data_IF_120189566962
#
_entry.id   IF_120189566962
#
_cell.length_a   1.000
_cell.length_b   1.000
_cell.length_c   1.000
_cell.angle_alpha   90.00
_cell.angle_beta   90.00
_cell.angle_gamma   90.00
#
_symmetry.space_group_name_H-M   'P 1'
#
loop_
_entity.id
_entity.type
_entity.pdbx_description
1 polymer ?
#
# COMPACT_ATOMS: atom_id res chain seq x y z
N UNK A 1 -6.08 6.49 -0.14
CA UNK A 1 -5.66 7.51 -0.57
C UNK A 1 -6.55 8.75 -1.33
N UNK A 2 -7.14 8.00 -2.98
CA UNK A 2 -8.21 8.83 -3.75
C UNK A 2 -9.09 9.24 -2.99
N UNK A 3 -9.72 8.58 -2.11
CA UNK A 3 -11.01 9.48 -1.01
C UNK A 3 -10.28 10.50 -0.59
N UNK A 4 -9.14 10.18 0.74
CA UNK A 4 -8.59 11.97 1.05
C UNK A 4 -8.05 12.96 -0.01
N UNK A 5 -7.74 13.01 -1.36
CA UNK A 5 -7.18 13.20 -1.97
C UNK A 5 -8.21 14.07 -2.79
N UNK A 6 -9.50 14.01 -2.73
CA UNK A 6 -10.31 13.95 -3.46
C UNK A 6 -11.79 14.82 -2.61
N UNK A 7 -11.61 14.98 -1.44
CA UNK A 7 -11.96 15.46 -0.05
C UNK A 7 -11.46 15.76 1.01
N UNK A 8 -10.31 16.54 1.26
CA UNK A 8 -9.68 16.41 2.08
C UNK A 8 -10.03 17.10 3.27
N UNK A 9 -11.62 18.08 3.11
CA UNK A 9 -11.73 18.51 4.43
C UNK A 9 -12.83 17.36 5.32
N UNK A 10 -12.98 16.46 4.93
CA UNK A 10 -13.76 15.14 5.38
C UNK A 10 -12.86 14.16 5.51
N UNK A 11 -11.96 13.93 4.96
CA UNK A 11 -10.46 13.03 5.01
C UNK A 11 -9.76 13.04 5.57
N UNK A 12 -9.30 14.35 5.76
CA UNK A 12 -8.01 14.48 6.64
C UNK A 12 -8.05 14.18 7.64
N UNK A 13 -9.09 15.09 8.97
CA UNK A 13 -10.00 15.32 10.17
C UNK A 13 -10.00 13.44 10.43
N UNK A 14 -10.64 12.88 9.52
CA UNK A 14 -10.78 11.08 9.75
C UNK A 14 -9.67 10.40 9.78
N UNK A 15 -8.29 10.93 8.79
CA UNK A 15 -7.45 9.99 9.57
C UNK A 15 -6.53 10.25 10.43
N UNK A 16 -6.72 11.73 10.78
CA UNK A 16 -5.79 12.54 11.52
C UNK A 16 -6.61 12.05 13.08
N UNK A 17 -7.91 12.41 13.39
CA UNK A 17 -8.61 12.39 14.51
C UNK A 17 -9.05 11.09 14.64
N UNK A 18 -9.14 10.14 13.95
CA UNK A 18 -9.42 8.77 14.57
C UNK A 18 -7.79 8.14 15.05
N UNK A 19 -6.98 8.57 14.48
CA UNK A 19 -5.64 7.99 15.03
C UNK A 19 -4.69 8.53 16.27
N UNK A 20 -5.11 10.37 16.21
CA UNK A 20 -5.19 10.70 17.64
C UNK A 20 -5.96 10.16 18.89
N UNK A 21 -7.05 9.81 18.27
CA UNK A 21 -8.30 8.91 19.49
C UNK A 21 -7.69 7.62 20.03
N UNK A 22 -7.04 6.83 18.78
CA UNK A 22 -7.27 5.64 19.38
C UNK A 22 -5.57 5.51 19.80
N UNK A 23 -4.75 6.75 19.41
CA UNK A 23 -3.51 6.59 20.47
C UNK A 23 -3.77 7.37 21.78
N UNK A 24 -4.64 7.92 22.13
CA UNK A 24 -4.77 8.82 23.34
C UNK A 24 -5.48 7.38 24.31
N UNK A 25 -5.85 6.57 23.69
CA UNK A 25 -7.11 5.73 24.38
C UNK A 25 -6.32 4.49 24.76
N UNK A 26 -4.95 4.33 23.48
CA UNK A 26 -4.01 3.09 23.90
C UNK A 26 -3.25 3.49 25.26
N UNK A 27 -2.96 4.98 24.81
CA UNK A 27 -2.01 5.54 26.13
C UNK A 27 -2.50 5.16 27.24
N UNK A 28 -3.82 5.43 27.54
CA UNK A 28 -4.87 5.19 28.98
C UNK A 28 -4.94 4.12 29.29
N UNK A 29 -5.50 3.07 28.25
CA UNK A 29 -5.19 1.89 29.05
C UNK A 29 -4.26 0.89 28.97
N UNK A 30 -2.99 1.38 28.68
CA UNK A 30 -1.62 1.04 29.16
C UNK A 30 -1.70 -0.25 28.20
N UNK A 31 -1.86 -0.11 27.00
CA UNK A 31 -2.01 -1.00 25.79
C UNK A 31 -0.10 -1.32 25.63
N UNK A 32 -0.17 -2.75 25.23
CA UNK A 32 1.53 -3.06 25.07
C UNK A 32 1.94 -2.17 24.18
N UNK A 33 1.57 -2.29 22.89
CA UNK A 33 1.91 -2.13 21.75
C UNK A 33 0.90 -1.19 20.65
N UNK A 34 1.08 -0.67 19.96
CA UNK A 34 0.14 0.45 18.88
C UNK A 34 0.58 0.19 17.44
N UNK A 35 0.18 -0.48 16.48
CA UNK A 35 0.84 -0.56 15.38
C UNK A 35 0.19 0.30 14.37
N UNK A 36 0.60 1.29 13.73
CA UNK A 36 0.23 2.07 13.22
C UNK A 36 0.34 1.30 11.51
N UNK A 37 -0.78 1.74 10.81
CA UNK A 37 -0.60 1.46 9.55
C UNK A 37 -0.23 2.67 8.48
N UNK A 38 1.06 2.83 7.94
CA UNK A 38 0.83 3.78 7.04
C UNK A 38 0.76 3.43 5.77
N UNK A 39 1.43 3.92 5.09
CA UNK A 39 1.56 3.78 3.35
C UNK A 39 3.58 4.75 2.88
N UNK A 40 3.35 3.46 1.65
CA UNK A 40 4.08 3.89 0.87
C UNK A 40 4.19 5.30 0.27
N UNK A 41 3.35 5.89 0.31
CA UNK A 41 3.01 7.63 -0.12
C UNK A 41 4.17 8.84 0.83
N UNK A 42 4.25 8.01 2.08
CA UNK A 42 4.87 8.95 2.95
C UNK A 42 6.03 9.53 2.39
N UNK A 43 6.79 8.26 0.95
CA UNK A 43 8.03 8.60 0.74
C UNK A 43 8.29 9.99 -0.35
N UNK A 44 6.66 9.99 -1.41
CA UNK A 44 6.40 10.67 -2.21
C UNK A 44 7.22 9.69 -3.45
N UNK A 45 7.97 10.80 -3.96
CA UNK A 45 8.84 10.31 -5.52
C UNK A 45 9.91 9.32 -4.86
N UNK A 46 10.04 8.23 -4.95
CA UNK A 46 11.37 6.94 -4.30
C UNK A 46 11.69 6.29 -5.95
N UNK A 47 12.91 5.58 -5.30
CA UNK A 47 14.16 5.09 -6.07
C UNK A 47 14.01 3.64 -5.75
N UNK A 48 13.90 2.46 -6.86
CA UNK A 48 14.33 0.86 -6.34
C UNK A 48 15.44 1.16 -5.32
N UNK A 49 14.58 0.04 -4.04
CA UNK A 49 15.98 -0.19 -2.97
C UNK A 49 15.16 0.77 -1.35
N UNK A 50 14.19 1.65 -1.87
CA UNK A 50 13.80 2.51 -0.42
C UNK A 50 13.61 2.00 0.34
N UNK A 51 14.62 2.24 1.60
CA UNK A 51 14.07 1.63 3.01
C UNK A 51 13.61 2.77 3.82
N UNK A 52 13.40 2.03 5.26
CA UNK A 52 12.48 2.88 6.35
C UNK A 52 13.12 4.29 7.10
N UNK A 53 14.39 4.15 6.92
CA UNK A 53 14.76 5.56 6.51
C UNK A 53 15.21 6.62 5.71
N UNK A 54 14.74 6.02 4.76
CA UNK A 54 14.64 7.32 3.55
C UNK A 54 14.15 8.10 3.60
N UNK A 55 14.01 9.82 3.28
CA UNK A 55 13.39 10.64 3.16
C UNK A 55 11.99 10.42 3.00
N UNK A 56 11.13 11.18 3.89
CA UNK A 56 9.53 10.83 4.05
C UNK A 56 9.37 12.61 3.15
N UNK A 57 8.43 12.36 2.18
CA UNK A 57 8.36 13.70 1.19
C UNK A 57 7.38 13.56 0.35
N UNK A 58 6.16 13.13 0.69
CA UNK A 58 4.94 13.04 0.69
C UNK A 58 4.21 14.15 -0.48
N UNK A 59 3.86 13.80 -1.78
CA UNK A 59 3.50 14.66 -2.33
C UNK A 59 1.97 14.89 -2.88
N UNK A 60 1.03 13.85 -1.88
CA UNK A 60 -0.61 14.04 -1.90
C UNK A 60 -0.37 14.12 -0.60
N UNK A 61 -1.61 14.84 -0.12
CA UNK A 61 -2.57 15.40 1.06
C UNK A 61 -2.78 13.73 2.00
N UNK A 62 -2.90 12.45 1.12
CA UNK A 62 -2.95 11.60 1.51
C UNK A 62 -1.83 11.28 2.90
N UNK A 63 -1.04 10.59 1.70
CA UNK A 63 0.42 10.94 2.06
C UNK A 63 0.79 11.76 3.26
N UNK A 64 0.79 13.10 2.93
CA UNK A 64 1.02 13.89 4.74
C UNK A 64 -0.10 13.52 5.29
N UNK A 65 -1.06 13.41 5.32
CA UNK A 65 -2.10 12.84 6.53
C UNK A 65 -1.37 11.28 7.38
N UNK A 66 -0.84 10.75 6.69
CA UNK A 66 0.04 9.42 6.68
C UNK A 66 0.97 9.65 7.80
N UNK A 67 1.82 10.72 6.73
CA UNK A 67 3.03 11.21 8.14
C UNK A 67 2.72 11.61 9.06
N UNK A 68 1.91 12.37 9.08
CA UNK A 68 1.23 13.30 10.37
C UNK A 68 1.08 12.16 11.80
N UNK A 69 0.35 11.03 11.01
CA UNK A 69 0.14 10.03 11.86
C UNK A 69 1.17 9.18 12.38
N UNK A 70 2.08 9.00 11.65
CA UNK A 70 3.36 8.69 12.54
C UNK A 70 4.31 9.69 12.89
N UNK A 71 4.03 10.60 12.44
CA UNK A 71 4.96 11.81 13.71
C UNK A 71 4.02 11.56 15.15
N UNK A 72 2.91 12.04 15.00
CA UNK A 72 1.39 11.81 16.00
C UNK A 72 1.85 10.11 17.10
N UNK A 73 1.78 9.54 16.19
CA UNK A 73 2.66 7.89 16.95
C UNK A 73 3.49 8.03 17.80
N UNK A 74 4.65 8.57 17.33
CA UNK A 74 6.37 8.82 17.99
C UNK A 74 6.09 9.19 19.18
N UNK A 75 5.33 10.81 18.76
CA UNK A 75 4.82 11.73 20.00
C UNK A 75 4.26 10.98 21.31
N UNK A 76 3.55 10.48 20.63
CA UNK A 76 2.72 9.58 22.20
C UNK A 76 3.50 8.66 23.17
N UNK A 77 4.25 8.01 21.73
CA UNK A 77 5.40 7.18 22.29
C UNK A 77 5.98 7.44 23.28
N UNK A 78 6.85 9.16 22.89
CA UNK A 78 7.78 9.82 23.36
C UNK A 78 7.32 10.53 24.77
N UNK A 79 5.99 10.85 25.20
CA UNK A 79 5.08 10.91 26.57
C UNK A 79 4.97 9.79 26.88
N UNK A 80 4.62 9.12 26.58
CA UNK A 80 3.30 8.38 27.46
C UNK A 80 3.78 6.79 27.70
N UNK A 81 5.45 6.63 26.81
CA UNK A 81 5.92 5.40 27.40
C UNK A 81 5.16 3.81 26.26
N UNK A 82 4.09 4.42 25.21
CA UNK A 82 3.93 3.48 24.46
C UNK A 82 4.42 2.95 23.40
N UNK A 83 4.72 1.70 23.51
CA UNK A 83 5.87 0.91 22.50
C UNK A 83 4.59 1.12 20.85
N UNK A 84 5.42 1.11 20.06
CA UNK A 84 5.22 1.62 18.46
C UNK A 84 5.54 0.06 17.48
N UNK A 85 4.87 0.30 16.88
CA UNK A 85 5.10 0.01 15.16
C UNK A 85 4.44 0.87 13.80
N UNK A 86 5.73 1.20 12.98
CA UNK A 86 4.77 1.50 11.95
C UNK A 86 4.98 0.73 10.78
N UNK A 87 3.49 0.32 10.19
CA UNK A 87 4.17 -0.16 9.05
C UNK A 87 2.86 0.69 7.86
N UNK A 88 4.72 0.55 6.92
CA UNK A 88 4.73 0.92 5.32
C UNK A 88 4.12 -0.12 3.88
N UNK A 89 2.59 -0.23 4.16
CA UNK A 89 2.21 -1.02 3.07
C UNK A 89 2.68 -0.49 1.14
N UNK A 90 2.58 -1.05 0.39
CA UNK A 90 2.73 -0.19 -0.91
C UNK A 90 1.52 -1.11 -1.91
N UNK A 91 0.50 -1.04 -3.07
CA UNK A 91 -0.19 -1.11 -3.78
C UNK A 91 -1.11 -2.57 -3.29
N UNK A 92 -1.19 -2.50 -2.32
CA UNK A 92 -1.78 -3.53 -1.78
C UNK A 92 -3.20 -3.88 -2.79
N UNK A 93 -3.65 -5.00 -3.14
CA UNK A 93 -4.64 -5.53 -3.80
C UNK A 93 -5.18 -6.73 -3.86
N UNK A 94 -5.98 -7.52 -3.73
CA UNK A 94 -6.79 -8.47 -3.75
C UNK A 94 -8.38 -8.87 -3.66
N UNK A 95 -9.11 -10.27 -3.86
CA UNK A 95 -10.73 -9.99 -3.58
C UNK A 95 -11.29 -8.96 -2.48
N UNK A 96 -12.08 -8.37 -3.11
CA UNK A 96 -13.07 -7.12 -2.16
C UNK A 96 -12.31 -5.26 -2.30
N UNK A 97 -11.08 -5.49 -3.44
CA UNK A 97 -10.75 -4.23 -4.06
C UNK A 97 -11.56 -3.27 -4.08
N UNK A 98 -11.30 -1.75 -4.33
CA UNK A 98 -12.40 -0.90 -4.68
C UNK A 98 -12.48 -0.69 -5.99
N UNK A 99 -14.01 -0.54 -7.18
CA UNK A 99 -13.49 -0.51 -7.95
C UNK A 99 -13.15 0.55 -8.67
N UNK A 100 -12.52 1.27 -7.96
CA UNK A 100 -11.27 2.68 -8.54
C UNK A 100 -10.46 2.56 -8.03
N UNK A 101 -9.16 1.49 -8.11
CA UNK A 101 -8.34 1.03 -7.72
C UNK A 101 -7.86 0.17 -9.42
N UNK A 102 -6.55 0.53 -9.65
CA UNK A 102 -5.71 0.26 -10.46
C UNK A 102 -6.18 -0.99 -11.20
N UNK A 103 -5.80 -1.88 -10.47
CA UNK A 103 -6.12 -3.33 -10.38
C UNK A 103 -7.15 -4.18 -10.53
N UNK A 104 -8.40 -3.49 -9.78
CA UNK A 104 -9.99 -3.91 -10.32
C UNK A 104 -10.04 -2.96 -11.84
N UNK A 105 -9.72 -1.95 -11.77
CA UNK A 105 -10.13 -1.11 -12.91
C UNK A 105 -9.61 -2.39 -14.69
N UNK A 106 -8.49 -2.57 -14.38
CA UNK A 106 -7.91 -3.29 -15.31
C UNK A 106 -8.47 -4.82 -15.47
N UNK A 107 -9.03 -5.26 -14.44
CA UNK A 107 -9.44 -6.27 -14.67
C UNK A 107 -11.24 -6.19 -14.87
N UNK A 108 -12.08 -5.13 -14.54
CA UNK A 108 -12.94 -4.81 -15.06
C UNK A 108 -13.04 -4.49 -16.77
N UNK A 109 -12.05 -4.05 -16.93
CA UNK A 109 -12.01 -3.58 -18.76
C UNK A 109 -11.91 -4.85 -19.14
N UNK A 110 -10.96 -5.25 -18.66
CA UNK A 110 -9.95 -6.88 -19.10
C UNK A 110 -11.41 -8.32 -19.64
N UNK A 111 -12.36 -8.16 -18.45
CA UNK A 111 -13.42 -9.11 -18.43
C UNK A 111 -14.00 -8.31 -19.36
N UNK A 112 -14.42 -7.74 -19.99
CA UNK A 112 -15.36 -7.12 -20.41
C UNK A 112 -14.74 -6.45 -21.94
N UNK A 113 -13.16 -6.76 -22.20
CA UNK A 113 -12.57 -7.16 -23.50
C UNK A 113 -12.56 -5.59 -24.05
N UNK A 114 -12.73 -4.57 -23.25
CA UNK A 114 -12.58 -3.05 -23.41
C UNK A 114 -11.05 -2.73 -23.17
N UNK A 115 -10.12 -1.76 -24.07
CA UNK A 115 -9.47 -0.99 -23.79
C UNK A 115 -8.48 -0.45 -22.45
N UNK A 116 -7.70 -1.12 -22.12
CA UNK A 116 -6.77 -0.85 -21.18
C UNK A 116 -6.06 0.85 -21.31
N UNK A 117 -6.48 1.93 -20.92
CA UNK A 117 -5.88 3.31 -21.19
C UNK A 117 -4.86 3.20 -19.78
N UNK A 118 -3.36 3.21 -20.04
CA UNK A 118 -2.91 3.59 -19.18
C UNK A 118 -2.11 5.36 -19.18
N UNK A 119 -2.07 5.97 -18.06
CA UNK A 119 -1.24 7.28 -18.07
C UNK A 119 -0.01 7.16 -17.78
N UNK A 120 1.08 6.95 -18.45
CA UNK A 120 2.57 6.55 -18.49
C UNK A 120 2.74 5.27 -18.17
N UNK A 121 2.42 4.17 -18.50
CA UNK A 121 2.60 2.51 -18.50
C UNK A 121 4.04 2.13 -17.92
N UNK A 122 5.11 3.12 -17.77
CA UNK A 122 6.44 2.79 -17.46
C UNK A 122 6.42 3.24 -15.91
N UNK A 123 5.30 3.63 -15.40
CA UNK A 123 5.20 4.21 -13.90
C UNK A 123 5.06 2.50 -13.22
N UNK A 124 6.30 2.37 -11.89
CA UNK A 124 6.27 1.21 -10.77
C UNK A 124 5.26 1.19 -10.02
N UNK A 125 4.91 0.20 -9.39
CA UNK A 125 3.99 0.45 -8.38
C UNK A 125 4.66 -1.38 -7.84
N UNK A 126 5.02 -1.40 -6.00
CA UNK A 126 5.45 -2.45 -5.77
C UNK A 126 3.82 -2.82 -4.97
N UNK A 127 3.37 -4.10 -5.92
CA UNK A 127 2.02 -4.47 -5.87
C UNK A 127 2.31 -5.63 -4.72
N UNK A 128 2.01 -5.62 -3.62
CA UNK A 128 1.44 -6.92 -2.65
C UNK A 128 -0.16 -7.25 -2.38
N UNK A 129 -0.06 -8.51 -2.50
CA UNK A 129 -1.03 -9.04 -2.28
C UNK A 129 -1.52 -9.33 -1.07
N UNK A 130 -2.99 -8.96 -0.93
CA UNK A 130 -3.52 -8.99 0.11
C UNK A 130 -3.39 -9.55 1.50
N UNK A 131 -3.00 -10.89 1.19
CA UNK A 131 -2.67 -11.78 2.28
C UNK A 131 -0.93 -11.66 2.72
N UNK A 132 -0.56 -11.55 1.85
CA UNK A 132 0.82 -10.61 2.44
C UNK A 132 1.11 -9.32 3.66
N UNK A 133 0.32 -8.92 2.87
CA UNK A 133 0.14 -7.08 3.75
C UNK A 133 0.02 -7.94 4.89
N UNK A 134 -1.74 -8.60 4.66
CA UNK A 134 -2.27 -9.24 5.96
C UNK A 134 -1.46 -9.65 6.98
N UNK A 135 -0.68 -10.92 6.41
CA UNK A 135 0.13 -11.81 7.43
C UNK A 135 1.51 -10.82 8.09
N UNK A 136 2.04 -9.73 7.24
CA UNK A 136 3.40 -9.03 7.69
C UNK A 136 2.73 -8.03 8.59
N UNK A 137 1.46 -7.54 8.63
CA UNK A 137 1.01 -7.16 9.29
C UNK A 137 0.62 -7.69 11.09
N UNK A 138 0.58 -8.92 11.02
CA UNK A 138 0.03 -9.73 12.10
C UNK A 138 1.41 -9.91 12.58
N UNK A 139 2.54 -10.05 11.65
CA UNK A 139 3.43 -10.60 12.40
C UNK A 139 4.41 -9.65 12.81
N UNK A 140 4.26 -8.13 12.45
CA UNK A 140 4.68 -7.07 12.95
C UNK A 140 3.99 -6.84 14.18
N UNK A 141 2.74 -7.21 14.80
CA UNK A 141 1.24 -6.94 15.92
C UNK A 141 1.86 -7.96 16.76
N UNK A 142 2.88 -8.99 16.66
CA UNK A 142 3.04 -10.31 17.33
C UNK A 142 4.30 -10.27 18.18
N UNK A 143 5.01 -9.52 16.86
CA UNK A 143 6.94 -9.70 17.32
C UNK A 143 6.75 -8.99 19.09
N UNK A 144 8.37 -8.97 19.31
CA UNK A 144 8.71 -8.36 20.43
C UNK A 144 9.42 -6.99 20.03
N UNK A 145 9.10 -6.83 18.55
CA UNK A 145 10.19 -5.50 18.27
C UNK A 145 8.98 -4.48 18.33
N UNK A 146 9.85 -3.46 19.26
CA UNK A 146 9.09 -2.34 18.85
C UNK A 146 9.71 -0.98 18.43
N UNK A 147 9.04 0.16 18.50
CA UNK A 147 9.84 1.14 18.36
C UNK A 147 10.29 1.74 16.85
N UNK A 148 9.85 1.17 15.79
CA UNK A 148 10.19 1.06 14.75
C UNK A 148 9.38 1.19 13.35
N UNK A 149 9.86 1.20 12.04
CA UNK A 149 8.92 1.06 10.74
C UNK A 149 9.48 -0.17 9.94
N UNK A 150 8.70 -0.46 9.52
CA UNK A 150 8.43 -1.54 8.31
C UNK A 150 7.62 -1.02 7.12
N UNK A 151 8.76 -1.52 6.22
CA UNK A 151 8.14 -1.94 4.65
C UNK A 151 7.69 -2.90 4.51
N UNK A 152 6.30 -3.24 4.62
CA UNK A 152 5.65 -4.23 4.12
C UNK A 152 4.65 -4.67 3.21
N UNK A 153 5.59 -5.12 2.12
CA UNK A 153 5.39 -5.38 0.37
C UNK A 153 5.75 -6.17 -0.39
N UNK A 154 6.06 -6.54 -1.69
CA UNK A 154 6.27 -7.86 -2.33
C UNK A 154 8.09 -7.27 -2.69
N UNK A 155 8.56 -6.66 -2.59
CA UNK A 155 9.70 -6.14 -2.56
C UNK A 155 10.19 -6.20 -4.09
N UNK A 156 9.46 -6.28 -4.74
CA UNK A 156 9.34 -6.31 -6.17
C UNK A 156 8.06 -5.47 -6.92
N UNK A 157 8.77 -4.13 -7.59
CA UNK A 157 8.27 -3.06 -7.85
C UNK A 157 7.89 -3.50 -9.76
N UNK A 158 6.35 -3.53 -9.87
CA UNK A 158 6.55 -3.81 -11.52
C UNK A 158 5.67 -2.85 -12.51
N UNK A 159 5.31 -2.17 -13.41
CA UNK A 159 4.98 -1.06 -14.27
C UNK A 159 3.72 -1.71 -14.16
N UNK A 160 3.23 -0.30 -14.62
CA UNK A 160 1.52 -0.70 -14.72
C UNK A 160 1.51 -1.33 -15.96
N UNK A 161 2.35 -1.35 -17.03
CA UNK A 161 2.01 -1.83 -18.12
C UNK A 161 2.54 -3.29 -18.62
N UNK A 162 3.46 -4.17 -17.29
CA UNK A 162 3.46 -5.16 -17.32
C UNK A 162 1.99 -5.86 -16.44
N UNK A 163 1.73 -4.87 -15.46
CA UNK A 163 0.38 -5.35 -14.49
C UNK A 163 -0.45 -5.67 -15.80
N UNK A 164 -1.05 -4.61 -16.79
CA UNK A 164 -2.17 -4.90 -17.71
C UNK A 164 -1.67 -5.98 -19.01
N UNK A 165 -0.39 -5.86 -19.02
CA UNK A 165 -0.41 -7.34 -20.00
C UNK A 165 -0.82 -8.66 -18.71
N UNK A 166 -0.56 -8.77 -17.97
CA UNK A 166 -0.59 -10.03 -16.86
C UNK A 166 -2.27 -9.88 -16.78
N UNK A 167 -3.00 -8.70 -16.91
CA UNK A 167 -4.31 -8.97 -16.17
C UNK A 167 -4.92 -9.50 -17.90
N UNK A 168 -4.55 -9.11 -18.93
CA UNK A 168 -4.96 -9.68 -20.45
C UNK A 168 -4.80 -10.92 -20.85
N UNK A 169 -3.05 -11.51 -20.69
CA UNK A 169 -3.36 -12.53 -20.33
C UNK A 169 -3.94 -13.80 -19.19
N UNK A 170 -4.35 -13.49 -18.07
CA UNK A 170 -4.48 -14.31 -17.17
C UNK A 170 -6.82 -14.50 -17.65
N UNK A 171 -6.76 -13.28 -18.31
CA UNK A 171 -8.21 -13.15 -18.68
C UNK A 171 -8.39 -13.82 -20.04
N UNK A 172 -7.60 -13.70 -20.64
CA UNK A 172 -7.78 -14.33 -22.22
C UNK A 172 -8.53 -13.34 -23.00
N UNK A 173 -8.35 -11.80 -22.31
CA UNK A 173 -9.14 -10.89 -23.02
C UNK A 173 -8.14 -10.30 -24.45
N UNK A 174 -9.10 -9.87 -25.03
CA UNK A 174 -8.88 -9.36 -26.06
C UNK A 174 -8.42 -7.93 -26.42
N UNK A 175 -8.32 -7.45 -25.33
CA UNK A 175 -8.48 -5.43 -24.59
C UNK A 175 -7.26 -4.94 -25.35
N UNK A 176 -6.36 -3.76 -26.14
CA UNK A 176 -5.53 -3.71 -26.30
C UNK A 176 -4.98 -2.58 -25.23
N UNK A 177 -3.95 -2.15 -25.15
CA UNK A 177 -3.18 -1.67 -24.21
C UNK A 177 -2.97 0.17 -24.86
N UNK A 178 -3.83 0.65 -24.40
CA UNK A 178 -3.48 2.45 -25.01
C UNK A 178 -2.68 3.43 -23.95
N UNK A 179 -1.49 3.21 -24.25
CA UNK A 179 -0.56 3.83 -23.59
C UNK A 179 -0.68 6.09 -24.29
N UNK A 180 -1.36 6.66 -23.34
CA UNK A 180 -1.31 8.38 -23.90
C UNK A 180 0.06 8.88 -22.93
N UNK A 181 0.60 8.36 -22.40
CA UNK A 181 1.80 9.60 -22.12
C UNK A 181 1.36 10.41 -21.03
N UNK A 182 0.38 10.63 -20.61
CA UNK A 182 0.12 11.67 -19.73
C UNK A 182 1.28 11.82 -18.55
N UNK A 183 1.83 12.95 -17.66
CA UNK A 183 2.28 13.03 -16.39
C UNK A 183 1.11 12.51 -15.46
N UNK A 184 1.46 11.40 -15.20
CA UNK A 184 0.95 11.15 -13.57
C UNK A 184 0.71 11.55 -12.37
N UNK A 185 -0.28 12.01 -12.29
CA UNK A 185 -0.39 12.76 -10.54
C UNK A 185 -0.17 12.06 -9.52
N UNK A 186 0.31 10.77 -9.53
CA UNK A 186 0.70 10.11 -8.55
C UNK A 186 2.50 9.90 -8.55
N UNK A 187 3.13 10.05 -7.65
CA UNK A 187 4.53 9.82 -7.50
C UNK A 187 5.23 8.80 -7.99
N UNK A 188 6.39 8.78 -8.35
CA UNK A 188 7.50 7.90 -9.54
C UNK A 188 7.63 7.29 -8.15
N UNK A 189 7.20 5.69 -8.43
CA UNK A 189 7.68 4.76 -7.18
C UNK A 189 8.69 3.48 -7.98
N UNK A 190 9.77 3.04 -7.05
CA UNK A 190 10.24 2.11 -7.31
C UNK A 190 9.71 1.05 -6.24
N UNK A 191 10.68 0.20 -6.20
CA UNK A 191 10.95 -1.00 -5.18
C UNK A 191 11.03 -0.92 -3.93
N UNK A 192 10.41 -1.28 -2.92
CA UNK A 192 10.56 -0.87 -1.27
C UNK A 192 11.54 -1.87 -0.99
N UNK A 193 12.93 -1.56 -0.11
CA UNK A 193 13.48 -2.69 0.62
C UNK A 193 13.22 -3.09 1.69
N UNK A 194 12.81 -4.60 2.17
CA UNK A 194 11.95 -5.05 2.98
C UNK A 194 12.83 -6.01 3.68
N UNK A 195 14.04 -5.81 3.52
CA UNK A 195 15.38 -6.62 4.33
C UNK A 195 14.99 -6.43 5.87
N UNK A 196 14.59 -5.27 6.53
CA UNK A 196 14.35 -5.25 8.05
C UNK A 196 13.13 -6.08 8.34
N UNK A 197 12.17 -6.37 7.57
CA UNK A 197 11.35 -6.66 7.90
C UNK A 197 11.51 -8.02 7.86
N UNK A 198 12.32 -8.95 7.07
CA UNK A 198 12.79 -10.40 6.80
C UNK A 198 13.70 -10.76 7.99
N UNK A 199 14.04 -9.30 8.59
CA UNK A 199 15.29 -10.17 9.30
C UNK A 199 15.06 -10.00 10.90
N UNK A 200 13.91 -9.33 10.87
CA UNK A 200 12.98 -8.96 12.26
C UNK A 200 12.22 -9.55 12.69
N UNK A 201 11.20 -9.56 11.22
CA UNK A 201 10.02 -10.24 11.68
C UNK A 201 9.74 -11.81 10.96
N UNK A 202 10.47 -12.12 10.36
CA UNK A 202 10.40 -13.43 9.49
C UNK A 202 9.83 -13.06 8.22
N UNK A 203 9.06 -12.28 7.92
CA UNK A 203 8.42 -11.34 6.87
C UNK A 203 9.03 -12.20 5.51
N UNK A 204 8.86 -12.90 4.69
CA UNK A 204 8.58 -13.34 3.30
C UNK A 204 7.33 -13.13 2.52
N UNK A 205 6.75 -12.14 1.35
CA UNK A 205 5.81 -12.38 0.86
C UNK A 205 5.75 -13.54 -0.29
N UNK A 206 4.71 -14.27 0.19
CA UNK A 206 4.44 -15.69 -0.78
C UNK A 206 4.10 -15.79 -2.18
N UNK A 207 3.22 -14.68 -2.23
CA UNK A 207 2.34 -14.46 -3.71
C UNK A 207 3.60 -13.98 -4.66
N UNK A 208 3.84 -14.41 -5.61
CA UNK A 208 4.26 -13.32 -7.00
C UNK A 208 3.14 -12.44 -7.27
N UNK A 209 3.61 -11.49 -8.25
CA UNK A 209 2.12 -10.79 -8.87
C UNK A 209 1.02 -11.53 -9.74
N UNK A 210 1.80 -12.87 -10.54
CA UNK A 210 0.74 -13.56 -11.22
C UNK A 210 -0.08 -14.32 -10.38
N UNK A 211 0.53 -14.81 -9.46
CA UNK A 211 -0.61 -15.98 -8.26
C UNK A 211 -1.18 -15.31 -7.56
N UNK A 212 -1.21 -13.71 -7.53
CA UNK A 212 -2.18 -13.12 -6.45
C UNK A 212 -3.42 -12.05 -7.40
N UNK A 213 -2.46 -11.82 -8.97
CA UNK A 213 -3.39 -11.63 -9.91
C UNK A 213 -4.83 -12.70 -10.05
N UNK A 214 -4.20 -13.88 -10.61
CA UNK A 214 -4.94 -15.52 -10.86
C UNK A 214 -5.57 -15.76 -9.37
N UNK A 215 -5.61 -15.70 -8.76
CA UNK A 215 -6.32 -15.65 -7.10
C UNK A 215 -7.23 -14.93 -6.95
N UNK A 216 -6.99 -13.22 -7.54
CA UNK A 216 -8.01 -12.48 -7.29
C UNK A 216 -9.27 -12.26 -8.70
N UNK A 217 -8.55 -12.93 -9.85
CA UNK A 217 -9.37 -13.42 -11.12
C UNK A 217 -10.65 -14.90 -10.58
N UNK A 218 -10.27 -15.60 -9.80
CA UNK A 218 -10.66 -16.79 -9.51
C UNK A 218 -12.17 -16.41 -9.00
N UNK A 219 -11.61 -15.72 -7.48
CA UNK A 219 -12.63 -15.02 -6.76
C UNK A 219 -13.55 -13.76 -7.59
N UNK A 220 -13.42 -12.95 -8.80
CA UNK A 220 -14.44 -12.31 -9.74
C UNK A 220 -15.22 -12.93 -10.25
N UNK A 221 -14.53 -14.36 -10.51
CA UNK A 221 -15.98 -15.59 -11.19
C UNK A 221 -16.88 -15.79 -10.69
N UNK A 222 -16.42 -16.19 -9.10
CA UNK A 222 -17.03 -16.81 -8.53
C UNK A 222 -17.87 -15.88 -7.58
N UNK A 223 -18.17 -14.96 -7.74
CA UNK A 223 -18.90 -13.80 -7.46
C UNK A 223 -20.01 -13.37 -8.45
N UNK A 224 -19.88 -14.19 -9.66
CA UNK A 224 -20.84 -13.63 -10.84
C UNK A 224 -21.91 -14.88 -10.46
#
# INVERSE_FOLDING_TARGET
AKIVDKDPINGVPKVIGTTTNLLWHASEFGTKKFVYISSSMVYGDFKDGTREESNTKPTNIYGEAKLTGERLTKLFAKRDGLNYLIVRPSGVYGPGDLPDRVVSKFFDKAIKNEDITLHNGENKVDFTYRQDAAYGIVKAALSDVANTSFNITAGNATSLRTLAETIIEITGSKSEIKDIGMQSLYPMRGTLDISRAKDLLEYEPKFTLRQGLESYYDWLQNKI
#
